data_IF_507224773474
#
_entry.id   IF_507224773474
#
_cell.length_a   1.000
_cell.length_b   1.000
_cell.length_c   1.000
_cell.angle_alpha   90.00
_cell.angle_beta   90.00
_cell.angle_gamma   90.00
#
_symmetry.space_group_name_H-M   'P 1'
#
loop_
_entity.id
_entity.type
_entity.pdbx_description
1 polymer ?
#
# COMPACT_ATOMS: atom_id res chain seq x y z
N UNK A 1 -21.68 -32.68 1.34
CA UNK A 1 -21.95 -31.87 0.42
C UNK A 1 -21.04 -31.06 0.79
N UNK A 2 -19.65 -30.70 -0.15
CA UNK A 2 -18.53 -29.76 -0.04
C UNK A 2 -19.01 -27.99 -0.18
N UNK A 3 -18.56 -27.21 0.71
CA UNK A 3 -19.41 -26.15 0.87
C UNK A 3 -17.72 -25.66 0.46
N UNK A 4 -17.98 -25.35 -0.70
CA UNK A 4 -17.05 -24.43 -1.31
C UNK A 4 -16.90 -23.00 -0.88
N UNK A 5 -15.82 -22.74 0.36
CA UNK A 5 -15.14 -21.50 0.53
C UNK A 5 -14.79 -21.13 -0.42
N UNK A 6 -15.89 -20.50 -0.99
CA UNK A 6 -15.85 -18.70 -1.75
C UNK A 6 -14.71 -17.90 -1.24
N UNK A 7 -13.10 -18.11 -1.65
CA UNK A 7 -12.78 -17.13 -1.24
C UNK A 7 -12.91 -15.71 -1.93
N UNK A 8 -13.08 -15.04 -1.33
CA UNK A 8 -12.96 -13.57 -2.43
C UNK A 8 -11.52 -13.95 -3.64
N UNK A 9 -12.06 -13.69 -5.06
CA UNK A 9 -10.37 -13.84 -5.93
C UNK A 9 -9.88 -12.51 -5.95
N UNK A 10 -8.82 -13.37 -5.31
CA UNK A 10 -7.11 -12.01 -5.39
C UNK A 10 -7.31 -10.82 -6.45
N UNK A 11 -7.35 -9.76 -6.51
CA UNK A 11 -7.65 -8.54 -7.96
C UNK A 11 -6.36 -9.11 -8.94
N UNK A 12 -6.80 -8.87 -10.29
CA UNK A 12 -5.54 -8.90 -11.02
C UNK A 12 -4.65 -7.89 -11.01
N UNK A 13 -3.34 -7.88 -10.68
CA UNK A 13 -2.91 -6.40 -11.34
C UNK A 13 -2.15 -6.85 -12.32
N UNK A 14 -2.54 -5.17 -13.35
CA UNK A 14 -1.71 -5.42 -14.75
C UNK A 14 -0.37 -4.53 -14.54
N UNK A 15 0.11 -4.12 -15.34
CA UNK A 15 0.92 -3.41 -15.40
C UNK A 15 1.34 -1.66 -14.77
N UNK A 16 0.08 -1.29 -15.68
CA UNK A 16 -0.31 0.29 -15.23
C UNK A 16 0.73 1.29 -15.85
N UNK A 17 1.21 2.57 -14.79
CA UNK A 17 1.87 3.15 -15.35
C UNK A 17 2.68 3.43 -13.97
N UNK A 18 3.94 3.96 -14.11
CA UNK A 18 5.50 4.29 -13.08
C UNK A 18 5.54 5.84 -12.78
N UNK A 19 3.99 6.68 -12.77
CA UNK A 19 3.73 7.72 -12.61
C UNK A 19 2.45 8.16 -12.49
N UNK A 20 1.62 8.91 -11.47
CA UNK A 20 2.04 9.82 -10.48
C UNK A 20 2.48 8.70 -9.78
N UNK A 21 3.64 9.20 -8.32
CA UNK A 21 4.24 8.46 -7.47
C UNK A 21 2.77 8.26 -6.74
N UNK A 22 2.34 7.54 -5.35
CA UNK A 22 1.64 6.97 -4.83
C UNK A 22 0.31 5.95 -5.44
N UNK A 23 -0.75 5.99 -4.56
CA UNK A 23 -1.67 5.44 -5.40
C UNK A 23 -2.51 6.07 -5.65
N UNK A 24 -3.44 6.33 -6.80
CA UNK A 24 -4.22 7.61 -7.35
C UNK A 24 -5.39 6.43 -8.07
N UNK A 25 -6.56 7.45 -8.68
CA UNK A 25 -7.53 7.19 -9.39
C UNK A 25 -7.43 6.72 -10.89
N UNK A 26 -7.21 6.11 -11.46
CA UNK A 26 -6.78 5.92 -12.93
C UNK A 26 -8.13 4.94 -13.76
N UNK A 27 -7.94 5.57 -14.77
CA UNK A 27 -9.18 4.79 -15.95
C UNK A 27 -7.92 4.39 -17.19
N UNK A 28 -7.79 3.06 -16.99
CA UNK A 28 -6.65 2.55 -18.17
C UNK A 28 -7.41 1.35 -18.92
N UNK A 29 -7.60 1.76 -20.04
CA UNK A 29 -8.16 0.28 -20.84
C UNK A 29 -9.32 0.68 -20.96
N UNK A 30 -10.55 1.67 -20.79
CA UNK A 30 -11.24 2.04 -20.34
C UNK A 30 -12.00 1.06 -19.35
N UNK A 31 -11.26 0.60 -17.82
CA UNK A 31 -11.77 0.40 -16.54
C UNK A 31 -11.40 1.52 -15.62
N UNK A 32 -12.56 1.35 -14.97
CA UNK A 32 -11.85 2.66 -13.81
C UNK A 32 -11.07 1.73 -12.52
N UNK A 33 -10.11 2.34 -11.77
CA UNK A 33 -9.35 1.72 -10.69
C UNK A 33 -8.48 2.32 -10.02
N UNK A 34 -7.34 1.78 -9.57
CA UNK A 34 -6.31 2.49 -8.61
C UNK A 34 -5.07 1.89 -9.57
N UNK A 35 -4.44 3.22 -9.39
CA UNK A 35 -2.78 3.16 -10.30
C UNK A 35 -1.63 2.94 -8.89
N UNK A 36 -0.90 1.92 -8.64
CA UNK A 36 -0.20 2.32 -7.63
C UNK A 36 1.26 2.77 -8.21
N UNK A 37 1.99 3.29 -7.69
CA UNK A 37 3.45 3.63 -7.93
C UNK A 37 4.45 4.24 -7.05
N UNK A 38 5.09 3.00 -6.85
CA UNK A 38 6.25 3.10 -5.38
C UNK A 38 7.68 3.19 -5.80
N UNK A 39 8.78 4.19 -5.78
CA UNK A 39 10.08 3.86 -5.68
C UNK A 39 10.48 3.15 -4.29
N UNK A 40 11.34 2.09 -4.70
CA UNK A 40 11.66 1.15 -4.21
C UNK A 40 13.10 0.30 -4.35
N UNK A 41 14.10 0.90 -4.48
CA UNK A 41 15.61 0.95 -5.74
C UNK A 41 16.26 -0.50 -5.12
N UNK A 42 15.92 -0.89 -4.07
CA UNK A 42 16.54 -2.54 -3.79
C UNK A 42 15.25 -3.22 -3.43
N UNK A 43 14.06 -2.87 -3.38
CA UNK A 43 12.98 -3.98 -3.22
C UNK A 43 13.29 -5.00 -4.45
N UNK A 44 12.80 -6.75 -3.57
CA UNK A 44 12.27 -7.08 -4.19
C UNK A 44 10.93 -7.58 -4.77
N UNK A 45 10.08 -7.12 -3.92
CA UNK A 45 8.63 -7.20 -4.30
C UNK A 45 8.15 -6.09 -3.92
N UNK A 46 6.88 -5.25 -4.12
CA UNK A 46 6.51 -4.46 -3.42
C UNK A 46 4.58 -5.06 -3.49
N UNK A 47 3.98 -5.08 -2.32
CA UNK A 47 2.53 -5.57 -2.13
C UNK A 47 1.74 -4.42 -1.76
N UNK A 48 0.75 -4.03 -2.53
CA UNK A 48 -0.24 -3.01 -2.06
C UNK A 48 -1.55 -4.39 -1.67
N UNK A 49 -1.27 -3.54 -0.12
CA UNK A 49 -2.77 -4.28 0.73
C UNK A 49 -3.89 -3.08 1.22
N UNK A 50 -5.16 -3.98 0.20
CA UNK A 50 -6.20 -3.08 0.60
C UNK A 50 -7.03 -3.46 1.87
N UNK A 51 -7.52 -2.41 2.38
CA UNK A 51 -8.77 -2.64 3.75
C UNK A 51 -9.92 -3.12 3.37
N UNK A 52 -10.71 -3.12 3.94
CA UNK A 52 -12.23 -2.80 3.73
C UNK A 52 -12.56 -0.96 4.13
N UNK A 53 -14.03 -0.60 3.89
CA UNK A 53 -14.22 0.74 4.36
C UNK A 53 -14.05 1.01 5.78
N UNK A 54 -13.81 0.30 6.91
CA UNK A 54 -13.26 0.59 8.12
C UNK A 54 -11.70 0.71 8.47
N UNK A 55 -11.21 0.22 7.49
CA UNK A 55 -9.53 -0.32 7.55
C UNK A 55 -9.09 -1.47 8.38
N UNK A 56 -10.57 -1.82 8.75
CA UNK A 56 -9.79 -3.15 10.32
C UNK A 56 -9.27 -4.35 9.38
N UNK A 57 -9.81 -4.97 8.33
CA UNK A 57 -9.65 -5.90 7.75
C UNK A 57 -9.08 -6.15 6.45
N UNK A 58 -8.14 -6.83 5.94
CA UNK A 58 -7.25 -6.41 5.10
C UNK A 58 -8.10 -7.36 4.05
N UNK A 59 -8.78 -7.16 3.03
CA UNK A 59 -9.47 -7.72 1.84
C UNK A 59 -8.67 -8.48 0.67
N UNK A 60 -7.98 -7.73 0.73
CA UNK A 60 -6.63 -7.98 -0.25
C UNK A 60 -5.12 -8.00 -0.40
N UNK A 61 -3.98 -8.71 -0.98
CA UNK A 61 -2.68 -7.92 -1.36
C UNK A 61 -2.31 -8.37 -2.80
N UNK A 62 -1.89 -7.54 -3.00
CA UNK A 62 -1.55 -7.39 -4.58
C UNK A 62 -0.43 -7.06 -4.58
N UNK A 63 0.80 -8.19 -5.68
CA UNK A 63 1.43 -7.74 -5.86
C UNK A 63 1.46 -7.14 -7.04
N UNK A 64 2.70 -5.96 -7.11
CA UNK A 64 2.38 -4.70 -7.98
C UNK A 64 3.41 -5.60 -9.50
N UNK A 65 2.78 -5.26 -10.46
CA UNK A 65 2.93 -6.25 -11.88
C UNK A 65 4.47 -5.89 -12.49
N UNK A 66 4.91 -4.85 -12.21
CA UNK A 66 5.56 -4.27 -13.16
C UNK A 66 6.72 -2.94 -12.62
N UNK A 67 8.00 -3.12 -12.66
CA UNK A 67 9.12 -1.91 -12.65
C UNK A 67 9.27 -1.16 -13.41
N UNK A 68 9.49 0.03 -13.69
CA UNK A 68 10.37 0.71 -14.64
C UNK A 68 11.23 1.30 -13.58
N UNK A 69 12.49 0.95 -13.78
CA UNK A 69 14.02 1.65 -13.11
C UNK A 69 13.44 1.37 -11.60
N UNK A 70 13.56 2.59 -10.96
CA UNK A 70 13.47 2.17 -9.57
C UNK A 70 12.13 1.98 -8.52
N UNK A 71 11.08 2.27 -9.66
CA UNK A 71 9.62 2.67 -9.52
C UNK A 71 8.98 1.01 -10.11
N UNK A 72 8.25 0.61 -8.77
CA UNK A 72 7.23 -0.52 -8.80
C UNK A 72 6.16 -0.04 -8.69
N UNK A 73 5.12 -0.56 -9.72
CA UNK A 73 3.90 -0.11 -10.55
C UNK A 73 3.06 -1.00 -11.02
N UNK A 74 1.49 -0.57 -10.26
CA UNK A 74 0.25 -1.85 -10.97
C UNK A 74 -0.61 -0.56 -10.94
N UNK A 75 -1.70 -1.65 -11.88
CA UNK A 75 -3.20 -1.06 -12.18
C UNK A 75 -4.06 -2.12 -11.46
N UNK A 76 -4.56 -1.91 -10.63
CA UNK A 76 -6.22 -2.59 -10.17
C UNK A 76 -7.55 -2.37 -10.58
N UNK A 77 -8.12 -3.06 -11.57
CA UNK A 77 -9.80 -2.61 -11.70
C UNK A 77 -10.38 -2.63 -10.59
N UNK A 78 -11.23 -1.58 -10.44
CA UNK A 78 -12.51 -2.08 -9.42
C UNK A 78 -12.14 -1.04 -8.19
N UNK A 79 -11.16 -0.92 -7.24
CA UNK A 79 -10.83 0.33 -6.25
C UNK A 79 -11.02 1.72 -7.51
N UNK A 80 -11.23 2.43 -5.79
CA UNK A 80 -11.13 3.64 -6.57
C UNK A 80 -11.37 4.59 -5.40
N UNK A 81 -11.57 6.16 -5.35
CA UNK A 81 -11.35 7.26 -4.39
C UNK A 81 -12.30 6.83 -2.68
N UNK A 82 -11.22 6.62 -1.99
CA UNK A 82 -11.67 6.02 -0.42
C UNK A 82 -11.50 5.28 0.18
N UNK A 83 -10.55 4.14 -1.06
CA UNK A 83 -9.99 3.04 -1.29
C UNK A 83 -9.11 2.96 -0.09
N UNK A 84 -8.82 2.38 1.00
CA UNK A 84 -7.96 2.18 2.14
C UNK A 84 -7.11 1.46 1.64
N UNK A 85 -5.69 1.80 2.02
CA UNK A 85 -4.39 0.37 2.00
C UNK A 85 -3.12 0.74 2.57
N UNK A 86 -1.96 0.25 2.77
CA UNK A 86 -1.03 -0.05 2.76
C UNK A 86 -0.34 -0.37 2.01
N UNK A 87 1.39 -0.59 2.45
CA UNK A 87 2.32 -0.96 1.63
C UNK A 87 2.81 -2.03 2.24
N UNK A 88 3.39 -2.99 1.83
CA UNK A 88 4.52 -4.27 2.01
C UNK A 88 5.41 -4.01 1.56
N UNK A 89 6.95 -4.13 1.45
CA UNK A 89 7.97 -3.96 1.16
C UNK A 89 9.36 -5.39 0.99
N UNK A 90 9.24 -6.31 0.04
CA UNK A 90 9.79 -7.06 0.08
C UNK A 90 11.51 -6.83 -0.07
N UNK A 91 12.61 -6.98 0.26
CA UNK A 91 14.23 -7.34 0.01
C UNK A 91 14.48 -7.73 1.31
N UNK A 92 15.79 -7.19 0.96
CA UNK A 92 17.22 -7.75 1.93
C UNK A 92 17.45 -7.16 2.81
N UNK A 93 17.21 -8.03 4.51
CA UNK A 93 17.99 -7.46 5.62
C UNK A 93 19.21 -8.04 5.81
N UNK A 94 20.26 -6.72 5.26
CA UNK A 94 21.23 -6.33 5.78
C UNK A 94 21.95 -4.79 6.30
N UNK A 95 21.30 -4.96 7.52
CA UNK A 95 21.42 -3.54 8.61
C UNK A 95 22.66 -3.24 8.37
N UNK A 96 23.87 -3.47 7.79
CA UNK A 96 25.58 -3.17 7.92
C UNK A 96 25.48 -2.74 6.69
N UNK A 97 24.37 -2.64 5.44
CA UNK A 97 24.66 -2.57 4.46
C UNK A 97 23.59 -1.44 4.33
N UNK A 98 22.74 -0.89 5.45
CA UNK A 98 21.61 0.22 5.17
C UNK A 98 20.47 -0.50 4.85
N UNK A 99 20.43 -2.03 4.77
CA UNK A 99 18.99 -2.34 4.16
C UNK A 99 18.42 -3.23 5.44
N UNK A 100 17.04 -2.85 5.62
CA UNK A 100 16.09 -3.14 6.73
C UNK A 100 14.74 -3.61 6.11
N UNK A 101 14.86 -4.01 4.71
CA UNK A 101 13.41 -4.55 4.70
C UNK A 101 12.76 -6.02 5.39
N UNK A 102 11.32 -5.29 5.97
CA UNK A 102 10.39 -6.08 6.67
C UNK A 102 9.25 -6.39 5.83
N UNK A 103 8.28 -6.95 5.38
CA UNK A 103 7.41 -7.41 5.11
C UNK A 103 6.36 -7.24 6.13
N UNK A 104 6.49 -8.28 7.16
CA UNK A 104 5.73 -8.27 8.09
C UNK A 104 5.11 -6.74 8.76
N UNK A 105 6.04 -5.52 8.34
CA UNK A 105 5.64 -4.23 8.69
C UNK A 105 4.88 -3.55 7.11
N UNK A 106 3.84 -3.13 7.83
CA UNK A 106 2.71 -2.33 6.60
C UNK A 106 3.11 -1.19 6.92
N UNK A 107 3.25 -0.14 5.92
CA UNK A 107 4.08 0.90 5.36
C UNK A 107 3.24 2.05 4.89
N UNK A 108 2.94 3.04 5.38
CA UNK A 108 2.47 4.47 4.57
C UNK A 108 3.10 4.75 3.45
N UNK A 109 2.17 4.99 2.74
CA UNK A 109 2.44 5.57 1.31
C UNK A 109 3.30 6.90 1.34
N UNK A 110 4.58 7.52 1.02
CA UNK A 110 5.00 8.48 1.80
C UNK A 110 4.27 9.58 0.82
N UNK A 111 3.46 9.37 -0.63
CA UNK A 111 2.97 10.23 -1.14
C UNK A 111 1.54 9.96 -1.04
N UNK A 112 0.97 9.57 0.17
CA UNK A 112 -0.61 9.68 0.70
C UNK A 112 -0.92 11.08 0.94
N UNK A 113 -2.12 11.21 0.57
CA UNK A 113 -3.01 12.98 1.01
C UNK A 113 -3.72 12.36 1.98
N UNK A 114 -4.10 11.39 2.54
CA UNK A 114 -4.76 11.29 3.41
C UNK A 114 -4.66 10.02 4.31
N UNK A 115 -4.68 9.79 5.63
CA UNK A 115 -4.35 8.81 5.91
C UNK A 115 -5.87 8.35 7.40
N UNK A 116 -6.27 7.41 7.63
CA UNK A 116 -7.23 7.10 8.41
C UNK A 116 -6.96 6.16 9.24
N UNK A 117 -7.72 6.77 10.66
CA UNK A 117 -7.35 5.67 11.66
C UNK A 117 -6.66 6.28 12.68
N UNK A 118 -6.67 5.31 14.08
CA UNK A 118 -6.09 6.57 15.12
C UNK A 118 -4.33 6.37 14.37
N UNK A 119 -3.52 7.26 15.09
CA UNK A 119 -2.54 7.76 15.27
C UNK A 119 -1.57 7.01 16.31
N UNK A 120 -1.60 5.78 16.80
CA UNK A 120 -0.61 5.26 17.47
C UNK A 120 0.40 5.52 17.82
N UNK A 121 0.93 5.93 18.55
CA UNK A 121 2.45 6.32 19.03
C UNK A 121 3.46 5.23 17.98
N UNK A 122 4.27 6.02 17.46
CA UNK A 122 4.84 5.24 16.59
C UNK A 122 6.09 4.74 17.45
N UNK A 123 6.05 4.69 18.50
CA UNK A 123 7.26 4.85 19.56
C UNK A 123 7.97 3.43 19.31
N UNK A 124 7.38 2.34 18.81
CA UNK A 124 7.70 0.90 18.76
C UNK A 124 7.71 0.21 17.38
N UNK A 125 7.31 1.32 16.34
CA UNK A 125 7.09 1.20 14.57
C UNK A 125 8.22 0.61 13.99
N UNK A 126 9.29 0.35 14.44
CA UNK A 126 10.84 0.38 13.82
C UNK A 126 10.59 -1.10 13.05
N UNK A 127 11.34 -1.42 11.87
CA UNK A 127 11.28 -2.73 11.49
C UNK A 127 12.48 -3.62 11.97
N UNK A 128 12.73 -3.50 13.18
CA UNK A 128 13.98 -4.19 14.10
C UNK A 128 13.69 -3.84 15.68
N UNK A 129 14.38 -5.14 16.36
CA UNK A 129 14.23 -4.65 17.90
C UNK A 129 15.18 -3.81 18.53
N UNK A 130 14.50 -2.89 19.45
CA UNK A 130 15.45 -1.59 19.66
C UNK A 130 16.25 -2.66 20.75
N UNK A 131 16.29 -3.56 20.87
CA UNK A 131 16.80 -4.07 21.90
C UNK A 131 17.94 -5.26 21.68
N UNK A 132 17.80 -5.36 19.78
CA UNK A 132 19.05 -6.28 18.56
C UNK A 132 18.68 -5.36 17.48
N UNK A 133 19.14 -4.49 17.03
CA UNK A 133 18.66 -3.66 16.20
C UNK A 133 19.19 -4.20 14.69
N UNK A 134 20.14 -5.64 14.81
CA UNK A 134 20.38 -6.26 13.60
C UNK A 134 19.26 -7.07 13.42
N UNK A 135 18.55 -7.45 14.12
CA UNK A 135 17.47 -8.43 14.31
C UNK A 135 15.78 -8.11 13.83
N UNK A 136 15.47 -8.36 12.47
CA UNK A 136 13.98 -8.19 11.99
C UNK A 136 13.02 -8.57 13.09
N UNK A 137 11.99 -7.15 13.43
CA UNK A 137 11.03 -7.79 14.11
C UNK A 137 9.86 -8.45 13.29
N UNK A 138 9.37 -10.17 14.41
CA UNK A 138 8.92 -10.76 13.76
C UNK A 138 7.35 -10.53 13.99
N UNK A 139 6.88 -9.48 14.80
CA UNK A 139 5.47 -9.12 14.81
C UNK A 139 4.96 -8.27 13.42
N UNK A 140 3.84 -8.55 13.04
CA UNK A 140 2.76 -7.50 12.21
C UNK A 140 2.31 -6.81 12.98
N UNK A 141 2.46 -5.70 12.63
CA UNK A 141 2.39 -4.18 12.37
C UNK A 141 0.72 -3.90 12.40
N UNK A 142 0.04 -4.25 11.68
CA UNK A 142 -0.68 -3.68 10.75
C UNK A 142 -1.87 -3.10 11.57
N UNK A 143 -2.58 -3.81 12.89
CA UNK A 143 -3.36 -3.21 13.61
C UNK A 143 -2.92 -1.79 14.25
N UNK A 144 -1.54 -1.07 14.24
CA UNK A 144 -1.54 0.03 14.99
C UNK A 144 -0.85 1.05 13.68
N UNK A 145 -1.06 0.65 12.74
CA UNK A 145 -0.36 1.92 11.38
C UNK A 145 -1.50 2.04 10.95
N UNK A 146 -1.57 3.91 11.12
CA UNK A 146 -3.14 4.38 10.29
C UNK A 146 -2.94 3.59 8.92
N UNK A 147 -4.10 3.80 7.94
CA UNK A 147 -4.13 3.38 6.50
C UNK A 147 -4.36 4.59 6.00
N UNK A 148 -3.42 4.47 4.56
CA UNK A 148 -3.31 5.21 3.34
C UNK A 148 -5.10 4.98 3.06
N UNK A 149 -5.59 6.30 2.51
CA UNK A 149 -6.73 6.37 1.41
C UNK A 149 -6.29 7.15 0.04
N UNK A 150 -6.96 6.40 -1.05
CA UNK A 150 -6.91 7.12 -2.25
C UNK A 150 -7.60 8.25 -2.13
N UNK A 151 -7.15 9.19 -3.02
CA UNK A 151 -7.68 10.53 -3.16
C UNK A 151 -7.99 10.85 -4.56
N UNK A 152 -8.95 11.30 -4.96
CA UNK A 152 -9.30 11.95 -6.30
C UNK A 152 -8.97 13.51 -6.36
N UNK A 153 -7.81 14.20 -6.37
CA UNK A 153 -7.46 15.55 -6.30
C UNK A 153 -8.95 16.26 -6.90
N UNK A 154 -8.69 15.84 -8.12
CA UNK A 154 -9.87 16.90 -8.84
C UNK A 154 -11.61 16.87 -8.33
N UNK A 155 -11.79 15.73 -7.84
CA UNK A 155 -12.84 15.86 -7.12
C UNK A 155 -12.75 17.01 -5.86
N UNK A 156 -11.36 16.59 -4.89
CA UNK A 156 -11.62 17.17 -3.54
C UNK A 156 -11.29 19.18 -4.24
N UNK A 157 -10.81 19.06 -5.46
CA UNK A 157 -10.47 20.76 -5.52
C UNK A 157 -12.03 21.45 -6.24
N UNK A 158 -12.67 20.57 -6.70
CA UNK A 158 -13.93 20.44 -7.18
C UNK A 158 -15.08 20.91 -5.76
N UNK A 159 -14.86 20.42 -4.89
CA UNK A 159 -15.42 20.38 -3.69
C UNK A 159 -15.16 21.59 -2.97
N UNK A 160 -13.81 21.83 -2.75
CA UNK A 160 -13.07 23.07 -2.25
C UNK A 160 -13.25 24.63 -2.73
N UNK A 161 -14.11 24.21 -4.36
CA UNK A 161 -13.95 25.17 -4.91
C UNK A 161 -15.65 25.96 -4.53
N UNK A 162 -16.35 24.95 -4.19
CA UNK A 162 -18.02 25.11 -3.85
C UNK A 162 -18.43 25.79 -2.51
N UNK A 163 -17.11 25.94 -1.96
CA UNK A 163 -17.39 26.10 0.02
C UNK A 163 -16.48 27.94 -0.18
N UNK A 164 -16.00 28.33 -1.37
CA UNK A 164 -15.45 29.90 -1.65
C UNK A 164 -16.85 30.54 -2.63
#
# INVERSE_FOLDING_TARGET
>A
MSLASGGVPTPVCEPGRPWPMGVVPALIGGRAGINAAVPAPHATAVELCLFDDEGRQETARIRLAARTDNIWHGFVAGPGAGQRYGLRVHGPWQPEAGHRFNPLRLLIDPWTRSLSGPLARLANEIGYRASAPHQACAHDNAERVPRCRVVDIAEELRAGAAIM
#
